data_IF_824775256568
#
_entry.id   IF_824775256568
#
_cell.length_a   1.000
_cell.length_b   1.000
_cell.length_c   1.000
_cell.angle_alpha   90.00
_cell.angle_beta   90.00
_cell.angle_gamma   90.00
#
_symmetry.space_group_name_H-M   'P 1'
#
loop_
_entity.id
_entity.type
_entity.pdbx_description
1 polymer ?
#
# COMPACT_ATOMS: atom_id res chain seq x y z
N UNK A 1 5.23 -34.18 39.92
CA UNK A 1 3.98 -34.38 39.45
C UNK A 1 5.01 -33.77 37.72
N UNK A 2 5.97 -34.36 37.06
CA UNK A 2 5.77 -35.71 36.76
C UNK A 2 5.13 -36.20 35.95
N UNK A 3 5.17 -36.07 34.57
CA UNK A 3 4.72 -37.68 33.53
C UNK A 3 5.83 -37.35 32.64
N UNK A 4 6.81 -38.86 32.17
CA UNK A 4 7.86 -39.06 31.34
C UNK A 4 7.59 -40.17 30.94
N UNK A 5 7.79 -40.75 29.92
CA UNK A 5 7.70 -42.00 29.10
C UNK A 5 8.11 -41.65 27.70
N UNK A 6 8.97 -42.01 27.28
CA UNK A 6 9.66 -43.20 26.96
C UNK A 6 9.00 -44.36 26.42
N UNK A 7 9.23 -45.69 26.09
CA UNK A 7 10.62 -46.14 25.30
C UNK A 7 10.65 -46.23 24.34
N UNK A 8 11.79 -46.57 22.97
CA UNK A 8 12.46 -48.07 22.31
C UNK A 8 11.89 -48.80 21.53
N UNK A 9 12.14 -49.60 20.75
CA UNK A 9 13.86 -50.12 20.57
C UNK A 9 13.88 -50.71 18.88
N UNK A 10 15.44 -50.10 18.09
CA UNK A 10 16.04 -51.22 17.54
C UNK A 10 15.92 -52.44 17.07
N UNK A 11 16.93 -52.81 15.70
CA UNK A 11 17.53 -53.03 15.14
C UNK A 11 16.93 -54.13 14.23
N UNK A 12 17.12 -54.66 12.67
CA UNK A 12 18.24 -55.49 12.29
C UNK A 12 18.62 -54.73 11.00
N UNK A 13 20.08 -55.24 10.93
CA UNK A 13 20.39 -55.33 9.17
C UNK A 13 20.24 -56.78 8.41
N UNK A 14 20.52 -56.61 7.24
CA UNK A 14 21.51 -57.48 6.65
C UNK A 14 22.34 -57.13 5.35
N UNK A 15 23.51 -57.34 5.02
CA UNK A 15 23.84 -57.94 3.62
C UNK A 15 24.13 -58.87 3.19
N UNK A 16 24.16 -59.73 2.35
CA UNK A 16 25.26 -59.52 1.40
C UNK A 16 24.68 -60.10 -0.13
N UNK A 17 25.69 -59.15 -0.90
CA UNK A 17 25.86 -59.42 -2.66
C UNK A 17 26.88 -60.91 -2.39
N UNK A 18 26.59 -61.58 -3.29
CA UNK A 18 27.73 -62.65 -4.10
C UNK A 18 27.36 -62.55 -5.29
N UNK A 19 28.09 -62.75 -6.36
CA UNK A 19 28.75 -63.85 -7.58
C UNK A 19 27.49 -63.71 -8.68
N UNK A 20 28.08 -63.61 -9.75
CA UNK A 20 29.23 -64.45 -10.33
C UNK A 20 29.28 -63.32 -11.98
N UNK A 21 30.76 -63.77 -12.40
CA UNK A 21 31.33 -63.22 -13.87
C UNK A 21 31.48 -64.12 -14.86
N UNK A 22 30.73 -63.87 -16.25
CA UNK A 22 31.59 -64.31 -17.35
C UNK A 22 30.57 -63.60 -18.22
N UNK A 23 31.28 -62.88 -19.41
CA UNK A 23 32.13 -62.95 -20.25
C UNK A 23 32.48 -64.40 -21.30
N UNK A 24 31.54 -63.71 -22.23
CA UNK A 24 32.06 -64.61 -23.27
C UNK A 24 31.66 -63.36 -24.85
N UNK A 25 33.27 -63.62 -25.78
CA UNK A 25 33.46 -62.44 -27.06
C UNK A 25 32.77 -63.22 -27.87
N UNK A 26 32.39 -62.59 -28.97
CA UNK A 26 32.72 -62.77 -30.28
C UNK A 26 32.29 -64.34 -31.26
N UNK A 27 31.82 -63.98 -32.48
CA UNK A 27 31.96 -64.29 -34.00
C UNK A 27 30.51 -64.13 -34.88
N UNK A 28 30.95 -63.70 -36.05
CA UNK A 28 30.72 -63.59 -37.37
C UNK A 28 29.02 -64.56 -37.70
N UNK A 29 28.43 -64.14 -38.46
CA UNK A 29 28.41 -63.19 -39.71
C UNK A 29 27.35 -63.50 -40.42
N UNK A 30 26.12 -62.65 -40.68
CA UNK A 30 25.67 -62.91 -42.07
C UNK A 30 25.47 -61.75 -42.81
N UNK A 31 25.57 -61.94 -44.23
CA UNK A 31 25.57 -60.95 -44.97
C UNK A 31 24.36 -60.26 -45.54
N UNK A 32 24.00 -59.17 -45.42
CA UNK A 32 22.71 -58.12 -44.98
C UNK A 32 23.09 -57.65 -46.51
N UNK A 33 21.89 -57.82 -47.62
CA UNK A 33 21.96 -57.25 -48.74
C UNK A 33 22.35 -56.15 -48.99
N UNK A 34 23.09 -54.97 -49.95
CA UNK A 34 23.36 -53.61 -49.48
C UNK A 34 21.56 -52.80 -50.28
N UNK A 35 20.74 -53.47 -50.66
CA UNK A 35 19.23 -53.08 -50.89
C UNK A 35 18.56 -53.18 -49.89
N UNK A 36 18.74 -53.96 -48.49
CA UNK A 36 17.92 -53.97 -47.07
C UNK A 36 18.59 -52.93 -46.30
N UNK A 37 19.36 -52.34 -46.49
CA UNK A 37 19.80 -51.57 -45.81
C UNK A 37 19.45 -49.96 -46.44
N UNK A 38 19.38 -49.68 -48.22
CA UNK A 38 19.05 -48.71 -47.84
C UNK A 38 17.50 -48.41 -48.26
N UNK A 39 16.75 -49.23 -48.14
CA UNK A 39 15.54 -49.40 -47.90
C UNK A 39 14.82 -49.04 -46.41
N UNK A 40 15.81 -49.58 -45.39
CA UNK A 40 15.81 -49.15 -43.59
C UNK A 40 16.03 -48.33 -43.91
N UNK A 41 17.26 -47.26 -44.33
CA UNK A 41 17.81 -46.33 -43.87
C UNK A 41 16.73 -45.07 -44.67
N UNK A 42 15.95 -45.30 -45.78
CA UNK A 42 14.83 -44.26 -46.04
C UNK A 42 13.72 -44.30 -45.05
N UNK A 43 13.53 -45.49 -44.94
CA UNK A 43 12.25 -45.74 -43.83
C UNK A 43 12.43 -45.12 -42.31
N UNK A 44 13.77 -44.86 -42.02
CA UNK A 44 14.06 -44.17 -40.91
C UNK A 44 14.06 -42.76 -40.91
N UNK A 45 14.21 -42.24 -42.52
CA UNK A 45 14.38 -40.38 -42.50
C UNK A 45 13.03 -40.15 -42.15
N UNK A 46 11.71 -40.93 -43.15
CA UNK A 46 10.71 -40.69 -42.89
C UNK A 46 9.50 -40.50 -41.73
N UNK A 47 10.26 -41.50 -40.64
CA UNK A 47 9.93 -41.56 -39.45
C UNK A 47 10.00 -40.22 -38.38
N UNK A 48 11.27 -39.63 -38.62
CA UNK A 48 11.68 -38.53 -38.37
C UNK A 48 11.34 -37.32 -38.56
N UNK A 49 10.72 -36.87 -39.83
CA UNK A 49 10.09 -35.70 -40.05
C UNK A 49 8.30 -36.16 -39.55
N UNK A 50 7.64 -36.60 -39.07
CA UNK A 50 6.59 -36.72 -38.09
C UNK A 50 6.33 -36.78 -36.45
N UNK A 51 7.79 -35.99 -36.29
CA UNK A 51 7.41 -35.60 -34.99
C UNK A 51 7.94 -34.07 -34.67
N UNK A 52 8.05 -32.93 -36.02
CA UNK A 52 8.55 -31.82 -35.70
C UNK A 52 7.18 -30.98 -35.98
N UNK A 53 6.20 -31.25 -35.59
CA UNK A 53 5.10 -30.05 -36.03
C UNK A 53 4.12 -29.79 -34.53
N UNK A 54 4.44 -30.15 -33.43
CA UNK A 54 4.03 -29.45 -32.16
C UNK A 54 4.40 -29.17 -30.99
N UNK A 55 5.11 -27.46 -31.09
CA UNK A 55 6.24 -27.22 -30.20
C UNK A 55 5.57 -26.04 -31.01
N UNK A 56 4.37 -24.97 -31.30
CA UNK A 56 3.67 -23.63 -31.12
C UNK A 56 3.47 -23.46 -29.62
N UNK A 57 4.45 -23.01 -28.90
CA UNK A 57 4.98 -22.50 -27.53
C UNK A 57 3.50 -22.11 -27.61
N UNK A 58 2.49 -22.29 -27.07
CA UNK A 58 1.43 -21.72 -26.06
C UNK A 58 2.54 -21.13 -24.58
N UNK A 59 2.86 -19.55 -24.94
CA UNK A 59 3.55 -19.10 -23.60
C UNK A 59 2.40 -18.96 -22.76
N UNK A 60 2.60 -19.87 -21.86
CA UNK A 60 1.34 -20.20 -20.86
C UNK A 60 1.47 -18.98 -19.83
N UNK A 61 0.19 -18.20 -19.85
CA UNK A 61 0.21 -17.10 -18.97
C UNK A 61 0.30 -17.84 -17.35
N UNK A 62 1.12 -18.74 -17.09
CA UNK A 62 1.34 -19.04 -15.63
C UNK A 62 2.39 -18.47 -15.06
N UNK A 63 3.19 -17.93 -15.69
CA UNK A 63 4.52 -17.63 -14.78
C UNK A 63 4.25 -15.98 -14.02
N UNK A 64 3.18 -15.22 -14.45
CA UNK A 64 2.94 -14.05 -13.50
C UNK A 64 2.60 -14.59 -12.17
N UNK A 65 2.11 -15.24 -11.78
CA UNK A 65 1.20 -16.06 -10.56
C UNK A 65 2.07 -16.78 -9.46
N UNK A 66 3.10 -17.36 -10.50
CA UNK A 66 4.54 -18.22 -9.80
C UNK A 66 5.05 -16.94 -9.23
N UNK A 67 5.10 -15.71 -10.26
CA UNK A 67 6.43 -14.68 -9.85
C UNK A 67 6.01 -13.51 -8.93
N UNK A 68 4.56 -13.23 -8.77
CA UNK A 68 3.47 -12.97 -7.19
C UNK A 68 3.48 -13.68 -5.98
N UNK A 69 3.33 -14.79 -6.79
CA UNK A 69 3.45 -15.77 -5.37
C UNK A 69 4.97 -15.58 -4.61
N UNK A 70 6.45 -15.79 -5.03
CA UNK A 70 7.51 -15.76 -4.79
C UNK A 70 7.48 -14.34 -4.15
N UNK A 71 7.36 -12.87 -4.96
CA UNK A 71 7.50 -11.95 -4.36
C UNK A 71 6.89 -11.44 -3.13
N UNK A 72 5.14 -12.03 -2.68
CA UNK A 72 4.48 -11.81 -1.79
C UNK A 72 5.02 -13.18 -0.69
N UNK A 73 5.87 -14.10 -0.76
CA UNK A 73 6.28 -14.63 0.10
C UNK A 73 7.84 -14.04 0.95
N UNK A 74 8.20 -13.33 0.00
CA UNK A 74 9.53 -12.44 0.91
C UNK A 74 8.84 -12.09 1.43
N UNK A 75 7.68 -10.97 1.71
CA UNK A 75 7.03 -9.98 2.41
C UNK A 75 6.21 -10.52 3.41
N UNK A 76 5.95 -12.06 3.60
CA UNK A 76 5.06 -12.78 4.74
C UNK A 76 6.15 -13.12 5.78
N UNK A 77 7.43 -12.86 5.80
CA UNK A 77 8.07 -13.21 6.75
C UNK A 77 8.91 -12.30 7.62
N UNK A 78 8.61 -11.08 7.04
CA UNK A 78 8.95 -9.83 7.77
C UNK A 78 7.28 -8.44 7.59
N UNK A 79 7.61 -7.96 8.52
CA UNK A 79 7.01 -7.19 8.84
C UNK A 79 6.76 -5.47 8.14
N UNK A 80 5.84 -5.31 7.51
CA UNK A 80 6.24 -4.37 6.47
C UNK A 80 5.88 -2.86 6.90
N UNK A 81 6.81 -1.93 6.91
CA UNK A 81 6.83 -1.10 7.91
C UNK A 81 6.41 0.39 7.13
N UNK A 82 5.43 1.08 7.48
CA UNK A 82 4.48 2.28 6.55
C UNK A 82 4.52 3.87 7.87
N UNK A 83 5.39 4.35 7.16
CA UNK A 83 5.42 5.90 7.96
C UNK A 83 5.04 6.66 7.35
N UNK A 84 4.08 7.45 8.44
CA UNK A 84 3.64 8.05 8.45
C UNK A 84 3.36 9.69 9.62
N UNK A 85 2.74 10.57 9.27
CA UNK A 85 2.53 11.67 10.30
C UNK A 85 1.75 11.22 11.32
N UNK A 86 1.43 12.65 12.78
CA UNK A 86 1.08 11.84 13.60
C UNK A 86 -0.17 11.71 13.17
N UNK A 87 -0.67 10.81 14.30
CA UNK A 87 -2.38 10.17 14.71
C UNK A 87 -3.27 11.20 14.75
N UNK A 88 -4.09 11.32 13.01
CA UNK A 88 -5.30 11.82 13.76
C UNK A 88 -6.18 11.66 12.59
N UNK A 89 -7.45 12.22 12.23
CA UNK A 89 -8.80 11.16 11.72
C UNK A 89 -8.35 11.21 10.36
N UNK A 90 -7.74 11.96 9.46
CA UNK A 90 -7.24 11.93 8.22
C UNK A 90 -6.07 10.59 7.99
N UNK A 91 -5.13 10.71 8.50
CA UNK A 91 -4.32 9.42 9.01
C UNK A 91 -4.30 8.12 8.97
N UNK A 92 -5.43 8.47 9.95
CA UNK A 92 -6.41 6.18 10.52
C UNK A 92 -7.37 6.34 9.42
N UNK A 93 -7.85 6.89 8.73
CA UNK A 93 -8.56 6.73 7.97
C UNK A 93 -7.81 5.95 6.41
N UNK A 94 -6.58 6.87 6.17
CA UNK A 94 -5.77 6.11 5.20
C UNK A 94 -5.07 4.95 5.78
N UNK A 95 -4.66 5.15 6.71
CA UNK A 95 -4.27 3.73 7.62
C UNK A 95 -5.34 2.83 7.22
N UNK A 96 -6.68 2.87 7.73
CA UNK A 96 -7.46 1.51 7.48
C UNK A 96 -7.40 1.12 5.85
N UNK A 97 -7.69 2.23 4.79
CA UNK A 97 -7.17 1.73 3.45
C UNK A 97 -6.71 1.17 3.43
N UNK A 98 -5.25 1.27 3.17
CA UNK A 98 -3.94 0.59 3.09
C UNK A 98 -3.34 -0.30 3.75
N UNK A 99 -4.05 -0.39 4.82
CA UNK A 99 -4.39 -1.82 5.84
C UNK A 99 -4.68 -2.45 5.18
N UNK A 100 -6.49 -2.28 4.62
CA UNK A 100 -7.37 -3.51 4.00
C UNK A 100 -6.31 -4.07 2.66
N UNK A 101 -5.93 -2.25 1.46
CA UNK A 101 -5.10 -3.41 0.38
C UNK A 101 -3.87 -4.29 0.67
N UNK A 102 -3.58 -4.21 1.68
CA UNK A 102 -2.31 -4.84 2.06
C UNK A 102 -2.54 -6.50 2.29
N UNK A 103 -3.60 -6.46 3.30
CA UNK A 103 -4.11 -7.53 3.77
C UNK A 103 -4.62 -8.40 2.43
N UNK A 104 -5.17 -8.14 1.59
CA UNK A 104 -5.67 -8.48 0.43
C UNK A 104 -3.99 -9.57 -0.38
N UNK A 105 -3.25 -8.95 -0.42
CA UNK A 105 -1.74 -9.14 -0.77
C UNK A 105 -1.20 -9.81 0.37
N UNK A 106 -1.91 -10.53 1.05
CA UNK A 106 -1.75 -11.34 2.27
C UNK A 106 -0.32 -10.99 3.21
N UNK A 107 -0.02 -9.83 3.31
CA UNK A 107 1.09 -8.74 3.76
C UNK A 107 0.27 -8.04 5.41
N UNK A 108 0.99 -8.42 5.82
CA UNK A 108 0.68 -7.36 7.41
C UNK A 108 1.71 -6.29 7.02
N UNK A 109 1.14 -5.05 7.62
CA UNK A 109 1.83 -4.15 7.59
C UNK A 109 1.68 -3.30 9.29
N UNK A 110 2.78 -2.75 9.69
CA UNK A 110 2.63 -1.57 10.84
C UNK A 110 2.86 -0.45 10.70
N UNK A 111 1.90 0.34 11.10
CA UNK A 111 2.20 1.95 10.54
C UNK A 111 2.85 2.96 11.90
N UNK A 112 4.13 3.29 11.69
CA UNK A 112 5.02 4.20 12.25
C UNK A 112 4.40 5.57 12.38
N UNK A 113 4.04 6.38 13.42
CA UNK A 113 3.88 7.69 13.18
C UNK A 113 4.81 8.74 13.91
N UNK A 114 5.61 9.28 13.07
CA UNK A 114 6.90 10.37 12.93
C UNK A 114 6.51 11.67 12.73
N UNK A 115 6.92 12.71 13.11
CA UNK A 115 6.76 14.43 12.86
C UNK A 115 6.94 14.20 10.88
N UNK A 116 6.15 14.61 10.65
CA UNK A 116 5.49 14.93 8.63
C UNK A 116 7.16 14.95 8.19
N UNK A 117 7.81 15.52 8.77
CA UNK A 117 9.54 15.84 7.61
C UNK A 117 10.17 14.68 8.00
N UNK A 118 10.11 14.47 9.44
CA UNK A 118 10.95 13.10 9.73
C UNK A 118 10.27 11.72 9.25
N UNK A 119 9.12 11.47 8.87
CA UNK A 119 8.50 10.29 8.46
C UNK A 119 8.86 10.28 6.80
N UNK A 120 8.76 11.35 6.32
CA UNK A 120 9.40 11.15 5.28
C UNK A 120 10.87 11.04 4.71
N UNK A 121 11.71 11.37 5.80
CA UNK A 121 13.44 11.24 6.03
C UNK A 121 13.57 9.45 6.30
N UNK A 122 12.46 9.21 6.73
CA UNK A 122 12.59 7.92 7.43
C UNK A 122 11.92 6.69 6.11
N UNK A 123 11.19 7.04 5.37
CA UNK A 123 10.83 6.28 4.38
C UNK A 123 11.90 6.66 3.01
N UNK A 124 12.17 7.92 2.74
CA UNK A 124 12.91 7.60 1.66
C UNK A 124 14.51 7.20 1.84
N UNK A 125 14.66 6.97 3.28
CA UNK A 125 15.97 6.41 3.75
C UNK A 125 16.08 5.07 3.93
N UNK A 126 15.23 4.60 3.66
CA UNK A 126 15.01 2.55 3.33
C UNK A 126 14.95 2.42 4.80
N UNK A 127 14.54 3.13 5.64
CA UNK A 127 13.76 2.53 7.16
C UNK A 127 12.52 2.38 7.46
N UNK A 128 11.88 2.80 6.39
CA UNK A 128 10.08 2.19 6.07
C UNK A 128 10.10 1.40 4.75
N UNK A 129 9.43 1.18 4.46
CA UNK A 129 9.23 0.22 3.52
C UNK A 129 8.04 0.89 2.66
N UNK A 130 7.29 1.85 3.26
CA UNK A 130 6.84 2.62 2.59
C UNK A 130 6.55 4.26 3.22
N UNK A 131 5.79 5.30 2.73
CA UNK A 131 4.75 6.39 3.15
C UNK A 131 3.83 6.48 2.92
N UNK A 132 3.13 6.22 4.18
CA UNK A 132 1.41 5.84 3.98
C UNK A 132 0.77 6.50 3.17
N UNK A 133 0.68 8.13 3.01
CA UNK A 133 0.25 9.13 2.20
C UNK A 133 0.63 10.45 1.96
N UNK A 134 1.00 11.50 0.62
CA UNK A 134 1.40 12.42 0.46
C UNK A 134 0.72 12.95 -0.39
N UNK A 135 0.57 14.44 -1.16
CA UNK A 135 0.25 14.62 -2.21
C UNK A 135 1.30 14.55 -3.82
N UNK A 136 0.74 14.64 -4.64
CA UNK A 136 1.28 14.38 -5.54
C UNK A 136 3.11 15.24 -5.82
N UNK A 137 3.65 14.32 -6.37
CA UNK A 137 5.04 15.13 -6.48
C UNK A 137 5.76 14.66 -5.49
N UNK A 138 5.61 14.39 -4.25
CA UNK A 138 6.63 14.34 -3.39
C UNK A 138 7.67 13.77 -3.69
N UNK A 139 8.11 12.91 -4.39
CA UNK A 139 9.06 11.98 -5.52
C UNK A 139 10.06 13.08 -5.56
N UNK A 140 10.02 14.06 -6.33
CA UNK A 140 10.39 15.16 -6.38
C UNK A 140 11.78 15.76 -6.06
N UNK A 141 11.30 15.54 -4.55
CA UNK A 141 12.31 15.82 -3.20
C UNK A 141 12.51 14.30 -2.50
N UNK A 142 11.96 13.33 -2.79
CA UNK A 142 12.07 12.33 -1.78
C UNK A 142 12.51 11.12 -2.70
N UNK A 143 13.52 11.34 -3.54
CA UNK A 143 13.57 10.59 -4.98
C UNK A 143 13.36 9.02 -4.51
N UNK A 144 13.65 8.45 -3.24
CA UNK A 144 13.39 7.14 -3.33
C UNK A 144 11.80 6.51 -3.23
N UNK A 145 10.74 7.23 -2.96
CA UNK A 145 9.83 7.45 -3.32
C UNK A 145 9.00 7.43 -4.48
N UNK A 146 8.37 6.14 -4.70
CA UNK A 146 7.93 6.03 -5.96
C UNK A 146 5.77 5.87 -5.13
N UNK A 147 5.17 6.79 -6.03
CA UNK A 147 3.64 6.61 -6.34
C UNK A 147 3.19 5.54 -6.73
N UNK A 148 2.08 5.06 -5.98
CA UNK A 148 1.02 4.57 -6.04
C UNK A 148 0.21 5.17 -7.10
N UNK A 149 -0.28 5.09 -8.31
CA UNK A 149 -0.94 6.09 -9.44
C UNK A 149 -2.56 5.89 -8.95
N UNK A 150 -2.94 5.84 -8.07
CA UNK A 150 -3.86 5.72 -7.60
C UNK A 150 -4.36 6.49 -6.08
N UNK A 151 -5.59 7.30 -6.57
CA UNK A 151 -5.78 8.74 -5.96
C UNK A 151 -6.87 7.69 -4.47
N UNK A 152 -5.89 8.28 -3.10
CA UNK A 152 -6.32 7.32 -1.92
C UNK A 152 -7.83 8.10 -1.48
N UNK A 153 -7.54 9.33 -1.54
CA UNK A 153 -8.73 10.62 -1.22
C UNK A 153 -8.71 11.78 -1.97
N UNK A 154 -9.69 12.53 -1.87
CA UNK A 154 -9.15 13.85 -1.78
C UNK A 154 -9.72 14.63 -0.83
N UNK A 155 -8.91 15.23 -0.43
CA UNK A 155 -8.67 16.27 0.83
C UNK A 155 -9.02 17.68 0.82
N UNK A 156 -10.08 18.17 1.12
CA UNK A 156 -10.83 19.83 1.28
C UNK A 156 -10.26 20.58 2.46
N UNK A 157 -9.82 21.27 2.41
CA UNK A 157 -9.39 22.54 3.03
C UNK A 157 -10.95 23.65 3.51
N UNK A 158 -11.38 23.35 4.64
CA UNK A 158 -12.31 24.12 4.76
C UNK A 158 -12.34 25.39 5.88
N UNK A 159 -12.94 26.25 5.54
CA UNK A 159 -13.26 27.50 6.44
C UNK A 159 -14.35 27.00 7.51
N UNK A 160 -14.71 27.27 8.81
CA UNK A 160 -15.39 27.23 9.78
C UNK A 160 -15.83 28.35 10.58
N UNK A 161 -17.03 28.27 10.34
CA UNK A 161 -17.60 30.09 10.48
C UNK A 161 -18.54 29.73 11.64
N UNK A 162 -19.18 30.73 12.53
CA UNK A 162 -20.82 31.17 12.81
C UNK A 162 -21.59 32.09 11.94
N UNK A 163 -21.27 32.16 10.41
CA UNK A 163 -21.76 32.88 10.03
C UNK A 163 -21.39 32.53 8.07
N UNK A 164 -22.78 32.88 7.35
CA UNK A 164 -22.64 32.07 6.00
C UNK A 164 -22.35 32.99 4.66
N UNK A 165 -22.07 34.19 5.28
CA UNK A 165 -22.10 35.67 4.05
C UNK A 165 -20.35 35.77 3.64
N UNK A 166 -19.72 34.83 4.55
CA UNK A 166 -18.39 34.76 4.16
C UNK A 166 -17.95 33.74 2.03
N UNK A 167 -17.69 35.16 1.54
CA UNK A 167 -17.44 34.05 0.57
C UNK A 167 -15.74 33.51 0.34
N UNK A 168 -15.51 32.33 -0.01
CA UNK A 168 -14.22 31.53 0.21
C UNK A 168 -14.19 31.73 -1.79
N UNK A 169 -12.78 31.75 -1.97
CA UNK A 169 -12.77 32.09 -2.80
C UNK A 169 -10.92 31.85 -2.93
N UNK A 170 -10.31 30.47 -2.52
CA UNK A 170 -9.34 30.44 -2.01
C UNK A 170 -8.32 31.29 -1.31
N UNK A 171 -7.22 30.69 -0.86
CA UNK A 171 -6.46 31.94 0.55
C UNK A 171 -6.34 33.45 0.23
N UNK A 172 -6.79 34.01 -0.44
CA UNK A 172 -6.59 35.28 -0.66
C UNK A 172 -7.52 35.83 -0.47
N UNK A 173 -8.75 35.10 -0.32
CA UNK A 173 -10.27 35.79 0.21
C UNK A 173 -9.97 35.92 1.79
N UNK A 174 -9.21 34.90 2.60
CA UNK A 174 -9.62 35.01 3.83
C UNK A 174 -8.74 35.95 4.27
N UNK A 175 -8.12 37.46 3.90
CA UNK A 175 -7.32 37.70 4.02
C UNK A 175 -8.03 39.17 5.12
N UNK A 176 -9.09 39.36 5.00
CA UNK A 176 -9.95 40.35 5.62
C UNK A 176 -10.31 39.93 7.23
N UNK A 177 -9.86 38.52 7.31
CA UNK A 177 -10.91 37.36 8.30
C UNK A 177 -9.21 37.44 9.78
N UNK A 178 -9.74 37.62 10.94
CA UNK A 178 -8.76 36.67 11.53
C UNK A 178 -9.17 35.30 11.80
N UNK A 179 -8.32 34.12 11.68
CA UNK A 179 -8.10 33.31 10.97
C UNK A 179 -7.29 31.69 11.80
N UNK A 180 -8.15 31.33 12.88
CA UNK A 180 -7.21 30.00 13.54
C UNK A 180 -7.28 28.82 12.82
N UNK A 181 -5.62 28.24 12.72
CA UNK A 181 -5.60 26.39 12.45
C UNK A 181 -4.30 25.87 13.98
N UNK A 182 -4.18 24.90 13.08
CA UNK A 182 -3.23 23.95 14.12
C UNK A 182 -1.64 24.24 13.78
N UNK A 183 -1.40 24.94 14.80
CA UNK A 183 0.03 24.87 14.76
C UNK A 183 0.90 23.46 13.86
N UNK A 184 1.78 24.03 12.67
CA UNK A 184 1.89 22.66 12.50
C UNK A 184 1.37 22.14 10.99
N UNK A 185 0.31 23.40 10.49
CA UNK A 185 -0.70 22.69 9.20
C UNK A 185 0.05 23.75 8.44
N UNK A 186 0.76 23.26 7.90
CA UNK A 186 1.94 24.20 6.68
C UNK A 186 1.51 24.56 5.82
N UNK A 187 0.51 23.76 5.39
CA UNK A 187 -0.33 24.90 4.34
C UNK A 187 -1.13 26.07 4.60
N UNK A 188 -1.40 26.26 5.53
CA UNK A 188 -2.24 27.47 6.35
C UNK A 188 -1.50 28.22 6.59
N UNK A 189 -0.02 28.02 7.41
CA UNK A 189 1.01 28.79 8.40
C UNK A 189 1.72 29.48 6.95
N UNK A 190 2.09 28.72 5.29
CA UNK A 190 2.21 29.30 4.04
C UNK A 190 1.65 30.65 3.89
N UNK A 191 0.34 29.33 2.85
CA UNK A 191 -0.54 30.88 2.23
C UNK A 191 -0.84 31.69 3.36
N UNK A 192 -1.04 31.89 4.62
CA UNK A 192 -1.91 33.05 5.57
C UNK A 192 -0.50 34.23 5.68
N UNK A 193 0.78 33.87 5.46
CA UNK A 193 1.58 35.20 5.40
C UNK A 193 1.23 36.11 5.44
N UNK A 194 1.25 37.33 6.15
CA UNK A 194 0.78 38.19 6.52
C UNK A 194 -0.74 38.38 6.58
N UNK A 195 -1.41 37.71 6.85
CA UNK A 195 -3.04 37.74 7.38
C UNK A 195 -2.68 37.78 8.91
N UNK A 196 -4.14 37.89 9.52
CA UNK A 196 -4.12 37.83 11.02
C UNK A 196 -4.87 36.37 11.34
N UNK A 197 -3.34 35.83 11.54
CA UNK A 197 -3.09 34.38 12.24
C UNK A 197 -3.35 34.16 13.87
N UNK A 198 -3.98 32.92 14.43
CA UNK A 198 -4.01 32.91 15.72
C UNK A 198 -3.96 31.04 15.77
N UNK A 199 -2.87 30.50 16.21
CA UNK A 199 -2.33 29.05 16.63
C UNK A 199 -2.78 28.57 17.87
N UNK A 200 -3.02 27.06 17.55
CA UNK A 200 -3.16 26.11 19.10
C UNK A 200 -2.54 25.13 18.47
N UNK A 201 -2.35 24.25 19.77
CA UNK A 201 -2.28 22.66 19.28
C UNK A 201 -3.50 21.73 19.52
N UNK A 202 -4.58 22.26 19.99
CA UNK A 202 -5.53 21.51 20.21
C UNK A 202 -6.69 22.28 19.18
N UNK A 203 -7.03 21.10 18.64
CA UNK A 203 -8.33 21.96 17.43
C UNK A 203 -9.54 22.52 18.73
N UNK A 204 -10.10 21.99 19.50
CA UNK A 204 -11.40 22.53 20.62
C UNK A 204 -10.71 24.20 21.13
N UNK A 205 -9.85 23.83 21.27
CA UNK A 205 -8.98 25.48 21.90
C UNK A 205 -9.41 26.67 20.76
N UNK A 206 -9.16 26.27 19.42
CA UNK A 206 -9.38 26.60 17.91
C UNK A 206 -11.35 27.02 18.07
N UNK A 207 -12.20 26.06 17.77
CA UNK A 207 -13.56 26.27 18.36
C UNK A 207 -14.02 27.16 19.19
N UNK A 208 -13.26 26.78 20.10
CA UNK A 208 -13.42 27.81 21.46
C UNK A 208 -13.29 29.20 21.23
N UNK A 209 -12.28 29.36 20.51
CA UNK A 209 -12.08 30.93 20.14
C UNK A 209 -13.06 31.51 19.14
N UNK A 210 -13.31 30.54 18.34
CA UNK A 210 -14.74 30.94 17.46
C UNK A 210 -15.72 31.24 17.63
N UNK A 211 -16.39 30.01 18.72
CA UNK A 211 -17.58 30.36 19.49
C UNK A 211 -17.60 32.15 20.30
N UNK A 212 -16.06 32.20 20.70
CA UNK A 212 -16.22 33.35 21.46
C UNK A 212 -15.72 34.58 20.61
N UNK A 213 -16.00 34.69 19.09
CA UNK A 213 -15.70 35.58 18.07
C UNK A 213 -14.64 36.32 18.73
N UNK A 214 -13.47 35.51 18.66
CA UNK A 214 -12.13 35.85 18.99
C UNK A 214 -11.44 35.51 17.54
N UNK A 215 -11.64 34.37 17.19
CA UNK A 215 -11.25 34.38 15.89
C UNK A 215 -12.79 34.31 14.76
N UNK A 216 -12.34 34.68 13.31
CA UNK A 216 -13.76 34.89 12.71
C UNK A 216 -14.10 33.16 11.67
N UNK A 217 -12.87 32.98 11.65
CA UNK A 217 -12.77 31.18 10.56
C UNK A 217 -11.56 30.33 11.47
N UNK A 218 -12.15 29.10 11.42
CA UNK A 218 -11.23 28.15 11.97
C UNK A 218 -10.97 27.31 10.37
N UNK A 219 -9.67 26.95 10.54
CA UNK A 219 -9.46 26.43 9.20
C UNK A 219 -9.04 25.03 9.41
N UNK A 220 -9.20 23.69 8.82
CA UNK A 220 -9.62 22.39 9.49
C UNK A 220 -9.90 21.80 8.24
N UNK A 221 -9.40 20.06 7.64
CA UNK A 221 -10.13 19.38 6.53
C UNK A 221 -11.72 19.19 6.76
N UNK A 222 -11.79 18.89 5.45
CA UNK A 222 -13.72 18.39 5.99
C UNK A 222 -13.99 17.26 6.90
N UNK A 223 -13.06 16.39 6.95
CA UNK A 223 -12.95 15.11 7.40
C UNK A 223 -12.76 15.61 9.22
N UNK A 224 -11.52 16.49 9.29
CA UNK A 224 -10.94 16.87 10.58
C UNK A 224 -11.54 17.80 11.37
N UNK A 225 -12.39 18.46 10.80
CA UNK A 225 -13.85 19.08 11.59
C UNK A 225 -15.05 18.58 11.65
N UNK A 226 -15.38 17.54 10.97
CA UNK A 226 -16.28 16.67 11.36
C UNK A 226 -16.24 15.78 12.94
N UNK A 227 -15.12 15.41 13.02
CA UNK A 227 -14.37 14.59 13.99
C UNK A 227 -14.53 15.64 15.28
N UNK A 228 -14.25 16.75 14.81
CA UNK A 228 -13.68 17.91 16.16
C UNK A 228 -14.65 19.05 16.61
N UNK A 229 -15.86 18.61 15.86
CA UNK A 229 -17.25 19.79 16.24
C UNK A 229 -17.81 18.63 16.65
N UNK A 230 -18.04 18.86 18.31
CA UNK A 230 -19.37 18.85 19.14
C UNK A 230 -20.63 19.48 18.45
N UNK A 231 -21.48 18.29 17.78
CA UNK A 231 -22.93 19.18 17.49
C UNK A 231 -23.64 19.49 18.83
N UNK A 232 -23.67 18.88 20.14
CA UNK A 232 -23.96 19.61 21.22
C UNK A 232 -23.60 20.99 21.40
N UNK A 233 -22.33 20.81 21.43
CA UNK A 233 -21.10 22.36 21.71
C UNK A 233 -21.05 23.12 20.31
N UNK A 234 -20.86 22.80 19.59
CA UNK A 234 -20.85 23.96 18.06
C UNK A 234 -21.89 23.88 17.14
N UNK A 235 -23.21 24.09 18.05
CA UNK A 235 -24.67 24.19 17.19
C UNK A 235 -24.55 25.54 15.46
N UNK A 236 -23.80 26.04 16.36
CA UNK A 236 -23.65 27.79 15.26
C UNK A 236 -22.53 27.60 14.34
N UNK A 237 -21.37 26.56 14.83
CA UNK A 237 -20.20 26.74 13.62
C UNK A 237 -20.46 25.54 12.38
N UNK A 238 -20.74 26.13 11.23
CA UNK A 238 -20.80 25.43 9.94
C UNK A 238 -19.22 25.38 8.96
N UNK A 239 -19.43 24.61 8.17
CA UNK A 239 -18.51 24.87 7.23
C UNK A 239 -18.68 25.44 6.03
N UNK A 240 -18.38 26.40 5.54
CA UNK A 240 -17.83 27.20 4.24
C UNK A 240 -18.19 26.57 3.43
N UNK A 241 -18.70 26.59 2.07
CA UNK A 241 -18.73 25.92 0.80
C UNK A 241 -17.99 27.14 -0.02
N UNK A 242 -17.62 27.15 -1.39
CA UNK A 242 -16.75 25.85 -1.29
C UNK A 242 -15.84 26.18 -0.52
N UNK A 243 -14.98 24.55 -0.75
CA UNK A 243 -13.82 24.41 -0.16
C UNK A 243 -12.69 25.52 -0.25
N UNK A 244 -11.63 25.93 0.66
CA UNK A 244 -10.52 26.68 0.09
C UNK A 244 -9.58 25.81 -0.95
N UNK A 245 -9.42 24.97 -0.99
CA UNK A 245 -8.83 24.29 -1.65
C UNK A 245 -9.35 22.54 -1.83
N UNK A 246 -8.54 21.83 -2.74
CA UNK A 246 -8.90 20.55 -2.73
C UNK A 246 -7.68 19.98 -3.20
N UNK A 247 -7.38 18.74 -2.75
CA UNK A 247 -6.19 17.78 -2.80
C UNK A 247 -5.99 16.32 -2.68
N UNK A 248 -5.32 15.85 -3.82
CA UNK A 248 -5.22 14.44 -3.96
C UNK A 248 -4.21 13.97 -3.20
N UNK A 249 -4.85 13.05 -2.48
CA UNK A 249 -3.48 11.83 -1.84
C UNK A 249 -2.96 10.70 -2.20
N UNK A 250 -1.72 10.47 -2.16
CA UNK A 250 -1.16 9.06 -3.01
C UNK A 250 -0.64 8.35 -1.58
N UNK A 251 -0.65 6.67 -2.21
CA UNK A 251 0.60 6.36 -1.38
C UNK A 251 1.73 5.97 -1.88
N UNK A 252 2.90 5.80 -0.89
CA UNK A 252 3.85 5.71 -1.45
C UNK A 252 5.20 4.50 -1.25
N UNK A 253 5.74 4.06 -1.58
CA UNK A 253 6.65 2.61 -1.78
C UNK A 253 7.79 3.59 -1.93
N UNK A 254 9.19 2.84 -1.01
CA UNK A 254 10.43 2.79 -1.23
C UNK A 254 10.56 2.18 -2.44
N UNK A 255 11.47 2.42 -3.04
CA UNK A 255 11.89 2.05 -4.35
C UNK A 255 12.39 0.80 -4.15
N UNK A 256 13.05 0.44 -3.45
CA UNK A 256 13.38 -0.96 -3.25
C UNK A 256 12.00 -1.57 -3.32
N UNK A 257 10.79 -1.58 -3.09
CA UNK A 257 9.54 -2.13 -3.00
C UNK A 257 8.75 -2.20 -4.34
N UNK A 258 9.73 -1.44 -5.31
CA UNK A 258 9.26 -1.08 -6.64
C UNK A 258 8.03 -2.18 -7.39
N UNK A 259 8.29 -3.65 -7.35
CA UNK A 259 7.65 -4.91 -8.02
C UNK A 259 6.10 -4.91 -7.16
N UNK A 260 5.96 -4.47 -6.16
CA UNK A 260 4.59 -4.07 -5.40
C UNK A 260 4.03 -3.03 -6.26
N UNK A 261 4.21 -2.19 -6.90
CA UNK A 261 3.60 -1.59 -7.23
C UNK A 261 2.52 -1.59 -8.35
N UNK A 262 2.66 -2.56 -9.03
CA UNK A 262 1.86 -2.93 -10.20
C UNK A 262 0.04 -3.56 -9.15
N UNK A 263 0.95 -4.24 -8.36
CA UNK A 263 -0.67 -5.12 -7.73
C UNK A 263 -1.27 -4.35 -6.54
N UNK A 264 -0.33 -3.64 -6.22
CA UNK A 264 -1.03 -2.44 -5.04
C UNK A 264 -1.61 -1.51 -5.61
N UNK A 265 -1.33 -1.30 -7.08
CA UNK A 265 -2.56 0.05 -8.23
C UNK A 265 -3.71 -1.15 -7.95
N UNK A 266 -3.39 -2.40 -8.63
CA UNK A 266 -4.84 -3.16 -9.25
C UNK A 266 -5.56 -3.29 -7.91
N UNK A 267 -4.86 -3.39 -6.80
CA UNK A 267 -5.67 -3.82 -5.78
C UNK A 267 -6.23 -2.66 -4.89
N UNK A 268 -5.96 -1.66 -5.25
CA UNK A 268 -6.38 -0.20 -5.16
C UNK A 268 -7.56 -0.01 -5.94
N UNK A 269 -7.37 0.12 -7.34
CA UNK A 269 -8.20 0.02 -8.05
C UNK A 269 -9.75 -0.89 -8.05
N UNK A 270 -9.32 -1.87 -7.62
CA UNK A 270 -10.29 -2.92 -7.25
C UNK A 270 -11.34 -2.42 -6.04
N UNK A 271 -10.63 -1.62 -5.12
CA UNK A 271 -11.56 -0.93 -3.72
C UNK A 271 -12.25 -0.11 -3.98
N UNK A 272 -11.43 0.66 -5.48
CA UNK A 272 -12.05 1.96 -5.23
C UNK A 272 -13.51 1.73 -6.08
N UNK A 273 -13.22 0.80 -7.22
CA UNK A 273 -14.22 0.65 -8.18
C UNK A 273 -15.60 -0.54 -7.38
N UNK A 274 -15.42 -1.41 -5.97
CA UNK A 274 -16.05 -1.99 -5.06
C UNK A 274 -16.85 -0.78 -4.79
N UNK A 275 -16.35 0.50 -4.34
CA UNK A 275 -16.76 1.20 -3.16
C UNK A 275 -15.87 0.76 -1.46
N UNK A 276 -15.13 0.15 -1.42
CA UNK A 276 -14.38 -0.28 -0.47
C UNK A 276 -13.83 1.04 0.26
N UNK A 277 -13.08 2.04 -0.59
CA UNK A 277 -12.69 2.83 0.32
C UNK A 277 -13.61 3.57 0.75
N UNK A 278 -14.72 3.96 0.02
CA UNK A 278 -15.46 5.07 0.55
C UNK A 278 -16.75 4.54 1.64
N UNK A 279 -16.74 2.97 2.11
CA UNK A 279 -17.42 2.57 3.13
C UNK A 279 -16.46 2.68 4.46
N UNK A 280 -14.96 2.70 3.91
CA UNK A 280 -14.24 2.79 5.28
C UNK A 280 -14.22 4.35 5.50
N UNK A 281 -13.98 5.35 4.51
CA UNK A 281 -13.77 6.54 5.01
C UNK A 281 -15.59 6.77 5.58
N UNK A 282 -16.65 6.68 5.56
CA UNK A 282 -17.69 6.78 6.06
C UNK A 282 -17.90 5.79 7.37
N UNK A 283 -17.52 4.76 7.62
CA UNK A 283 -17.05 3.79 8.92
C UNK A 283 -16.49 5.07 9.63
N UNK A 284 -14.91 5.26 9.33
CA UNK A 284 -14.29 5.89 10.30
C UNK A 284 -15.05 7.55 10.50
N UNK A 285 -15.58 8.26 9.71
CA UNK A 285 -16.14 9.28 9.73
C UNK A 285 -17.25 8.82 10.94
N UNK A 286 -17.99 8.02 10.79
CA UNK A 286 -19.40 7.57 11.61
C UNK A 286 -18.89 6.98 12.76
N UNK A 287 -17.99 6.01 13.49
CA UNK A 287 -17.29 5.76 14.62
C UNK A 287 -16.69 6.95 15.35
N UNK A 288 -17.55 6.79 16.72
CA UNK A 288 -16.71 7.99 18.01
C UNK A 288 -15.04 7.57 18.20
N UNK A 289 -14.25 8.25 17.51
CA UNK A 289 -13.29 8.51 17.16
C UNK A 289 -12.35 9.17 18.98
N UNK A 290 -12.10 8.52 19.35
CA UNK A 290 -11.56 8.44 20.87
C UNK A 290 -9.48 8.53 20.71
N UNK A 291 -8.95 9.46 20.10
CA UNK A 291 -7.42 9.28 20.11
C UNK A 291 -7.14 8.38 21.33
N UNK A 292 -6.82 7.81 21.48
CA UNK A 292 -6.03 6.98 22.71
C UNK A 292 -4.39 7.66 22.57
N UNK A 293 -4.97 8.67 23.75
CA UNK A 293 -3.82 9.47 23.88
C UNK A 293 -2.41 8.72 24.12
#
# INVERSE_FOLDING_TARGET
MSYKLQCLSKHFAPLPRHWFRSSFDNKKGETVNLVTKLVISILFLLITSLSYASNAVTVNCTDKASNLKKILSCYQEKTFIISTFKKYPLSLTVAEIIKSAYSKLGMQVEIRYLPGKRSLHYSNSGHADAELFRIKGIGNKFHNLIPIPVVLMEIETIAYAKRNDIAINGWASLKPYKIGFLRGFKKAEINTRGMQVYFAEQMSSLFALLVKGRVDLVIESRLGGKYSLDPEVHIEIKPLDPPIEKFEVFHYLHRTNKSLVAELTKVLLQMEASGEIRNIIETMIEGDFKPLL
#
